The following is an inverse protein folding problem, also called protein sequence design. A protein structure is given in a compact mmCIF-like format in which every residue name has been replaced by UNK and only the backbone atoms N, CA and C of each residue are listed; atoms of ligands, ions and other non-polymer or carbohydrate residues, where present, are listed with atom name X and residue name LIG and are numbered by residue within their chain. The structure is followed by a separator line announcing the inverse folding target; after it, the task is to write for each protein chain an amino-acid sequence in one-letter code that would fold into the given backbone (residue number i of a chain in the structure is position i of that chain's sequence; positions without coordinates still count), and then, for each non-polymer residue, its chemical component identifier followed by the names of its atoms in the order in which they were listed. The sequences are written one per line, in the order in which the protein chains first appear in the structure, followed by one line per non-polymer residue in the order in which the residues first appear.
data_IF_684298571133
#
_entry.id   IF_684298571133
#
_cell.length_a   1.000
_cell.length_b   1.000
_cell.length_c   1.000
_cell.angle_alpha   90.00
_cell.angle_beta   90.00
_cell.angle_gamma   90.00
#
_symmetry.space_group_name_H-M   'P 1'
#
loop_
_entity.id
_entity.type
_entity.pdbx_description
1 polymer ?
#
# COMPACT_ATOMS: atom_id res chain seq x y z
N UNK A 1 4.71 -36.82 -16.25
CA UNK A 1 5.83 -36.26 -15.06
C UNK A 1 6.19 -35.03 -15.33
N UNK A 2 6.20 -34.59 -13.69
CA UNK A 2 5.93 -33.25 -12.99
C UNK A 2 7.54 -33.02 -12.98
N UNK A 3 7.25 -31.48 -13.05
CA UNK A 3 9.22 -31.11 -12.84
C UNK A 3 9.48 -30.48 -11.58
N UNK A 4 8.52 -30.51 -10.48
CA UNK A 4 9.22 -30.56 -9.17
C UNK A 4 8.03 -31.15 -8.16
N UNK A 5 8.44 -32.12 -7.37
CA UNK A 5 7.45 -32.84 -6.24
C UNK A 5 8.45 -32.37 -4.98
N UNK A 6 7.49 -31.66 -4.01
CA UNK A 6 7.53 -31.72 -3.25
C UNK A 6 7.27 -33.06 -2.12
N UNK A 7 7.91 -34.12 -0.86
CA UNK A 7 7.52 -35.01 -0.76
C UNK A 7 7.47 -34.99 1.30
N UNK A 8 6.53 -35.62 1.32
CA UNK A 8 6.51 -35.78 3.08
C UNK A 8 6.34 -34.49 3.82
N UNK A 9 6.10 -33.68 3.52
CA UNK A 9 5.10 -32.34 4.07
C UNK A 9 4.44 -32.00 5.18
N UNK A 10 4.32 -31.68 6.08
CA UNK A 10 3.11 -30.90 6.39
C UNK A 10 2.48 -30.27 5.95
N UNK A 11 1.17 -30.30 5.35
CA UNK A 11 0.47 -29.42 4.26
C UNK A 11 -0.02 -28.32 4.87
N UNK A 12 -0.13 -27.22 5.05
CA UNK A 12 -0.75 -26.05 5.26
C UNK A 12 -1.51 -25.05 4.29
N UNK A 13 -2.86 -25.74 3.42
CA UNK A 13 -3.03 -24.92 2.13
C UNK A 13 -3.55 -23.31 2.24
N UNK A 14 -3.79 -22.72 3.66
CA UNK A 14 -3.84 -21.41 3.44
C UNK A 14 -5.39 -21.37 3.74
N UNK A 15 -6.50 -22.79 3.76
CA UNK A 15 -7.71 -22.29 3.97
C UNK A 15 -8.20 -22.09 5.39
N UNK A 16 -7.41 -21.94 6.34
CA UNK A 16 -7.84 -22.45 7.97
C UNK A 16 -8.47 -23.18 8.55
N UNK A 17 -8.24 -24.12 7.62
CA UNK A 17 -8.08 -26.09 8.26
C UNK A 17 -6.98 -26.90 8.66
N UNK A 18 -6.76 -27.22 9.73
CA UNK A 18 -5.72 -28.48 9.98
C UNK A 18 -4.72 -28.90 9.10
N UNK A 19 -3.17 -29.15 9.87
CA UNK A 19 -2.50 -29.84 8.42
C UNK A 19 -2.31 -30.72 8.57
N UNK A 20 -2.12 -31.24 6.94
CA UNK A 20 -2.04 -33.14 7.04
C UNK A 20 -0.55 -33.43 6.40
N UNK A 21 -0.39 -34.81 6.30
CA UNK A 21 0.82 -35.04 5.50
C UNK A 21 0.67 -35.31 3.99
N UNK A 22 1.09 -34.81 3.30
CA UNK A 22 1.53 -35.16 1.50
C UNK A 22 2.30 -34.93 1.40
N UNK A 23 2.18 -34.74 -0.39
CA UNK A 23 2.62 -34.23 -1.35
C UNK A 23 2.63 -33.08 -2.14
N UNK A 24 3.43 -32.02 -2.47
CA UNK A 24 2.83 -31.32 -3.76
C UNK A 24 3.53 -31.66 -4.76
N UNK A 25 2.82 -31.84 -5.91
CA UNK A 25 3.03 -32.05 -7.92
C UNK A 25 2.89 -30.37 -8.53
N UNK A 26 3.98 -30.35 -8.68
CA UNK A 26 4.14 -29.04 -9.93
C UNK A 26 4.46 -29.37 -11.48
N UNK A 27 3.89 -28.60 -11.93
CA UNK A 27 3.83 -28.71 -13.63
C UNK A 27 3.66 -27.87 -14.33
N UNK A 28 4.55 -26.97 -15.38
CA UNK A 28 4.26 -25.83 -16.23
C UNK A 28 3.63 -24.54 -15.14
N UNK A 29 4.33 -24.25 -14.14
CA UNK A 29 4.53 -23.62 -12.88
C UNK A 29 3.13 -23.65 -12.28
N UNK A 30 2.70 -24.61 -12.67
CA UNK A 30 0.97 -24.57 -11.70
C UNK A 30 1.09 -26.01 -10.93
N UNK A 31 0.79 -25.76 -9.59
CA UNK A 31 0.34 -26.90 -8.95
C UNK A 31 -1.14 -27.84 -9.24
N UNK A 32 0.14 -29.39 -9.65
CA UNK A 32 -1.53 -29.86 -10.48
C UNK A 32 -1.76 -31.08 -9.42
N UNK A 33 -1.25 -31.08 -8.40
CA UNK A 33 -1.18 -32.49 -7.35
C UNK A 33 -1.17 -32.40 -5.66
N UNK A 34 -2.07 -32.30 -5.41
CA UNK A 34 -1.80 -32.63 -3.75
C UNK A 34 -2.72 -33.57 -2.32
N UNK A 35 -1.58 -33.78 -2.07
CA UNK A 35 -1.89 -34.99 -1.12
C UNK A 35 -1.05 -36.67 -1.62
N UNK A 36 -1.20 -37.21 -2.33
CA UNK A 36 -0.88 -38.61 -2.51
C UNK A 36 -0.38 -38.72 -3.71
N UNK A 37 0.81 -38.03 -4.26
CA UNK A 37 1.63 -37.40 -5.35
C UNK A 37 2.34 -38.93 -5.93
N UNK A 38 1.07 -39.77 -6.67
CA UNK A 38 2.23 -40.91 -7.68
C UNK A 38 2.84 -40.59 -8.76
N UNK A 39 3.08 -39.43 -9.60
CA UNK A 39 3.86 -39.00 -10.34
C UNK A 39 5.09 -38.69 -10.04
N UNK A 40 6.13 -38.87 -10.79
CA UNK A 40 7.60 -38.77 -10.11
C UNK A 40 7.55 -37.79 -11.15
N UNK A 41 8.54 -36.40 -10.21
CA UNK A 41 9.07 -35.10 -10.80
C UNK A 41 10.68 -35.31 -10.91
N UNK A 42 10.93 -34.56 -11.74
CA UNK A 42 12.02 -33.95 -12.22
C UNK A 42 12.99 -33.68 -11.57
N UNK A 43 13.03 -33.11 -10.37
CA UNK A 43 13.03 -32.24 -9.17
C UNK A 43 12.38 -33.00 -8.18
N UNK A 44 13.06 -33.13 -6.98
CA UNK A 44 12.36 -34.07 -5.55
C UNK A 44 13.05 -33.23 -4.50
N UNK A 45 11.94 -32.68 -3.83
CA UNK A 45 12.60 -32.06 -2.25
C UNK A 45 12.04 -32.77 -1.37
N UNK A 46 12.39 -33.36 -0.30
CA UNK A 46 12.16 -33.75 0.87
C UNK A 46 11.76 -32.95 1.71
N UNK A 47 10.17 -32.59 1.92
CA UNK A 47 10.08 -31.69 3.22
C UNK A 47 9.93 -32.46 4.47
N UNK A 48 10.79 -33.68 4.82
CA UNK A 48 10.07 -34.26 6.04
C UNK A 48 9.94 -33.33 7.26
N UNK A 49 9.69 -32.93 8.27
CA UNK A 49 9.67 -32.53 9.18
C UNK A 49 9.35 -30.73 8.99
N UNK A 50 8.86 -30.56 7.66
CA UNK A 50 8.94 -29.04 7.10
C UNK A 50 7.45 -28.66 7.27
N UNK A 51 6.90 -28.16 7.48
CA UNK A 51 5.87 -27.25 6.71
C UNK A 51 5.59 -26.82 5.41
N UNK A 52 5.02 -26.78 4.46
CA UNK A 52 4.63 -26.56 3.07
C UNK A 52 3.35 -25.72 2.95
N UNK A 53 3.19 -24.85 2.79
CA UNK A 53 2.26 -23.78 2.43
C UNK A 53 2.50 -22.93 1.19
N UNK A 54 1.35 -22.32 0.88
CA UNK A 54 1.22 -21.24 -0.10
C UNK A 54 2.55 -20.37 0.62
N UNK A 55 2.81 -19.56 -1.04
CA UNK A 55 3.82 -18.26 -0.67
C UNK A 55 3.19 -17.27 0.41
N UNK A 56 3.79 -16.59 1.24
CA UNK A 56 3.38 -15.29 1.60
C UNK A 56 2.94 -14.19 0.97
N UNK A 57 1.88 -13.46 0.61
CA UNK A 57 1.75 -12.53 0.34
C UNK A 57 1.74 -11.38 1.48
N UNK A 58 3.18 -10.87 0.79
CA UNK A 58 2.95 -8.98 1.89
C UNK A 58 1.67 -8.11 0.77
N UNK A 59 0.81 -7.85 1.97
CA UNK A 59 -0.12 -6.78 1.56
C UNK A 59 0.09 -5.41 1.96
N UNK A 60 1.46 -5.29 2.38
CA UNK A 60 1.96 -3.75 2.70
C UNK A 60 3.14 -3.86 2.95
N UNK A 61 3.13 -3.19 1.27
CA UNK A 61 5.11 -2.97 1.10
C UNK A 61 5.32 -1.72 0.29
N UNK A 62 6.35 -1.29 0.92
CA UNK A 62 7.16 -0.20 -0.21
C UNK A 62 8.43 -0.36 -1.00
N UNK A 63 8.62 -1.24 -1.28
CA UNK A 63 9.27 -2.11 -2.43
C UNK A 63 9.41 -1.09 -3.47
N UNK A 64 8.39 -0.51 -4.30
CA UNK A 64 8.13 -0.09 -5.49
C UNK A 64 9.22 0.43 -6.21
N UNK A 65 10.31 0.97 -5.74
CA UNK A 65 11.59 1.58 -6.35
C UNK A 65 12.44 0.10 -6.03
N UNK A 66 12.36 -0.21 -5.06
CA UNK A 66 13.49 -1.27 -4.54
C UNK A 66 13.59 -2.55 -5.67
N UNK A 67 12.64 -2.88 -5.93
CA UNK A 67 12.76 -4.13 -7.01
C UNK A 67 13.19 -4.01 -8.23
N UNK A 68 12.98 -2.92 -8.61
CA UNK A 68 13.69 -2.20 -10.13
C UNK A 68 15.01 -2.48 -9.91
N UNK A 69 15.73 -1.59 -8.69
CA UNK A 69 17.37 -1.96 -8.67
C UNK A 69 17.99 -3.36 -8.01
N UNK A 70 17.40 -4.15 -7.17
CA UNK A 70 17.81 -5.33 -6.54
C UNK A 70 16.27 -6.32 -6.75
N UNK A 71 15.56 -6.91 -8.13
CA UNK A 71 14.94 -7.45 -8.71
C UNK A 71 14.97 -8.77 -7.94
N UNK A 72 15.93 -9.33 -7.32
CA UNK A 72 16.23 -10.72 -6.32
C UNK A 72 15.30 -10.47 -5.01
N UNK A 73 15.49 -9.43 -4.72
CA UNK A 73 14.40 -9.04 -3.11
C UNK A 73 14.74 -10.10 -1.83
N UNK A 74 16.26 -10.55 -1.68
CA UNK A 74 16.69 -11.60 -0.82
C UNK A 74 15.86 -11.57 0.33
N UNK A 75 15.68 -10.25 0.80
CA UNK A 75 15.29 -9.56 2.40
C UNK A 75 13.84 -10.20 2.26
N UNK A 76 12.56 -10.36 1.35
CA UNK A 76 11.35 -10.80 1.47
C UNK A 76 11.74 -12.57 1.03
N UNK A 77 12.22 -12.59 -0.25
CA UNK A 77 12.18 -14.89 -0.56
C UNK A 77 12.95 -14.99 1.30
N UNK A 78 13.64 -14.56 1.59
CA UNK A 78 14.13 -15.08 2.95
C UNK A 78 13.10 -15.38 4.31
N UNK A 79 12.40 -14.70 4.05
CA UNK A 79 10.59 -14.62 4.98
C UNK A 79 9.87 -15.56 4.40
N UNK A 80 10.00 -16.16 2.85
CA UNK A 80 8.81 -16.93 2.61
C UNK A 80 7.87 -16.18 2.11
N UNK A 81 7.74 -14.52 1.61
CA UNK A 81 7.43 -13.88 0.53
C UNK A 81 7.02 -14.19 -0.91
N UNK A 82 6.17 -14.10 -1.58
CA UNK A 82 6.29 -15.01 -2.83
C UNK A 82 5.53 -14.11 -3.50
N UNK A 83 5.16 -12.83 -3.00
CA UNK A 83 4.09 -11.56 -3.34
C UNK A 83 4.15 -10.40 -3.20
N UNK A 84 4.14 -9.29 -3.47
CA UNK A 84 4.22 -8.02 -2.87
C UNK A 84 2.93 -7.34 -3.24
N UNK A 85 2.52 -6.26 -2.33
CA UNK A 85 1.38 -5.30 -2.74
C UNK A 85 1.86 -4.02 -2.56
N UNK A 86 1.98 -3.37 -3.55
CA UNK A 86 2.75 -2.12 -3.23
C UNK A 86 2.00 -1.00 -3.71
N UNK A 87 2.73 0.37 -3.93
CA UNK A 87 1.86 1.01 -3.41
C UNK A 87 1.32 1.66 -2.84
N UNK A 88 1.02 1.60 -1.20
CA UNK A 88 0.48 1.56 -0.09
C UNK A 88 0.87 3.24 0.07
N UNK A 89 0.23 3.87 1.45
CA UNK A 89 -0.15 5.15 1.61
C UNK A 89 -0.23 6.31 1.02
N UNK A 90 -0.66 6.40 -0.05
CA UNK A 90 -1.32 7.26 -0.92
C UNK A 90 0.40 7.46 -2.14
N UNK A 91 1.26 6.65 -1.45
CA UNK A 91 2.48 7.06 -2.28
C UNK A 91 2.90 5.68 -3.24
N UNK A 92 3.05 6.08 -4.68
CA UNK A 92 3.39 5.32 -5.76
C UNK A 92 4.28 6.17 -6.48
N UNK A 93 5.10 5.19 -7.36
CA UNK A 93 6.28 5.99 -8.20
C UNK A 93 5.38 6.18 -9.75
N UNK A 94 4.13 6.00 -10.08
CA UNK A 94 3.58 6.28 -11.27
C UNK A 94 1.93 6.58 -10.38
N UNK A 95 0.93 7.05 -11.69
CA UNK A 95 1.64 7.77 -12.70
C UNK A 95 1.73 9.64 -11.76
N UNK A 96 2.68 10.23 -13.06
CA UNK A 96 2.83 11.29 -12.79
C UNK A 96 3.06 12.24 -14.01
N UNK A 97 2.89 13.57 -13.81
CA UNK A 97 3.45 14.58 -14.90
C UNK A 97 4.74 15.41 -14.86
N UNK A 98 5.33 15.40 -15.72
CA UNK A 98 6.90 15.83 -16.08
C UNK A 98 7.38 16.80 -15.23
N UNK A 99 6.15 18.07 -15.40
CA UNK A 99 7.03 19.17 -14.49
C UNK A 99 7.08 18.68 -12.85
N UNK A 100 5.77 18.05 -12.69
CA UNK A 100 5.90 17.82 -10.99
C UNK A 100 6.68 16.30 -10.37
N UNK A 101 7.81 15.88 -11.32
CA UNK A 101 8.69 14.93 -11.13
C UNK A 101 9.54 15.20 -9.79
N UNK A 102 10.32 16.35 -9.99
CA UNK A 102 10.61 16.67 -8.58
C UNK A 102 9.99 16.58 -7.41
N UNK A 103 8.81 17.24 -7.50
CA UNK A 103 8.13 17.30 -6.46
C UNK A 103 7.45 15.70 -6.02
N UNK A 104 7.37 14.39 -6.75
CA UNK A 104 6.93 13.16 -6.62
C UNK A 104 8.19 12.97 -6.04
N UNK A 105 9.18 12.87 -6.59
CA UNK A 105 10.41 12.11 -6.20
C UNK A 105 10.96 12.71 -4.56
N UNK A 106 10.74 13.65 -3.98
CA UNK A 106 10.83 14.18 -2.87
C UNK A 106 9.59 13.52 -1.72
N UNK A 107 8.45 13.83 -2.34
CA UNK A 107 7.61 12.95 -1.56
C UNK A 107 7.51 11.24 -0.94
N UNK A 108 8.14 10.75 -2.26
CA UNK A 108 8.23 9.73 -2.15
C UNK A 108 9.19 8.40 -2.18
N UNK A 109 10.50 9.29 -2.71
CA UNK A 109 11.59 8.46 -2.25
C UNK A 109 12.80 8.30 -0.20
N UNK A 110 11.73 9.17 0.70
CA UNK A 110 12.12 8.88 1.92
C UNK A 110 11.38 7.83 2.38
N UNK A 111 10.19 6.74 1.94
CA UNK A 111 9.51 6.01 1.72
C UNK A 111 9.83 4.63 0.93
N UNK A 112 9.81 4.93 -0.48
CA UNK A 112 10.09 3.78 -1.24
C UNK A 112 11.63 3.83 -1.58
N UNK A 113 12.64 4.63 -1.08
CA UNK A 113 13.90 4.87 -1.28
C UNK A 113 14.05 5.37 -2.72
N UNK A 114 15.53 5.69 -2.72
CA UNK A 114 15.68 5.77 -3.82
C UNK A 114 16.23 4.93 -5.17
N UNK A 115 16.02 5.31 -6.26
CA UNK A 115 16.51 4.47 -7.39
C UNK A 115 17.84 4.86 -7.89
N UNK A 116 18.59 4.30 -8.21
CA UNK A 116 19.39 4.90 -9.29
C UNK A 116 19.07 4.80 -10.58
N UNK A 117 17.90 3.96 -11.23
CA UNK A 117 17.90 3.92 -12.53
C UNK A 117 17.10 5.85 -12.64
N UNK A 118 16.62 5.83 -14.04
CA UNK A 118 16.46 6.96 -14.57
C UNK A 118 14.98 6.79 -14.80
N UNK A 119 13.90 7.60 -13.83
CA UNK A 119 12.46 7.49 -13.46
C UNK A 119 12.07 8.00 -14.71
N UNK A 120 11.95 6.82 -16.16
CA UNK A 120 11.14 6.90 -17.31
C UNK A 120 9.79 6.59 -17.68
N UNK A 121 8.90 6.48 -16.32
CA UNK A 121 7.39 5.92 -16.15
C UNK A 121 6.48 6.97 -15.49
N UNK A 122 6.09 7.53 -16.51
CA UNK A 122 4.85 8.92 -16.76
C UNK A 122 3.71 7.85 -15.88
N UNK A 123 3.27 7.04 -16.31
CA UNK A 123 2.13 5.97 -16.07
C UNK A 123 2.29 4.54 -15.92
N UNK A 124 1.36 4.25 -15.32
CA UNK A 124 1.38 2.64 -14.49
C UNK A 124 1.49 1.58 -15.58
N UNK A 125 1.20 1.56 -16.86
CA UNK A 125 1.43 0.48 -18.29
C UNK A 125 3.17 0.87 -17.99
N UNK A 126 3.91 2.25 -18.20
CA UNK A 126 5.33 2.06 -18.37
C UNK A 126 5.99 1.11 -17.25
N UNK A 127 5.09 2.01 -15.92
CA UNK A 127 5.70 1.53 -14.65
C UNK A 127 5.97 0.20 -14.47
N UNK A 128 5.14 -0.49 -15.03
CA UNK A 128 4.79 -2.38 -15.27
C UNK A 128 5.63 -2.88 -16.63
N UNK A 129 5.22 -1.99 -17.38
CA UNK A 129 6.98 -2.51 -18.15
C UNK A 129 8.69 -2.50 -17.57
N UNK A 130 8.70 -1.63 -16.83
CA UNK A 130 10.02 -1.82 -16.33
C UNK A 130 9.63 -2.43 -15.53
N UNK A 131 9.03 -2.96 -14.50
CA UNK A 131 8.88 -3.78 -13.47
C UNK A 131 9.37 -5.53 -14.48
N UNK A 132 8.65 -5.41 -15.19
CA UNK A 132 8.71 -6.59 -16.01
C UNK A 132 10.14 -6.78 -16.85
N UNK A 133 10.92 -5.67 -17.50
CA UNK A 133 12.31 -5.68 -17.50
C UNK A 133 13.44 -5.95 -16.52
N UNK A 134 12.98 -5.65 -15.89
CA UNK A 134 13.76 -5.95 -14.06
C UNK A 134 13.87 -7.42 -13.29
N UNK A 135 12.81 -8.20 -13.94
CA UNK A 135 11.93 -9.82 -13.68
C UNK A 135 12.59 -9.55 -12.30
N UNK A 136 11.74 -9.51 -11.58
CA UNK A 136 11.17 -9.55 -9.82
C UNK A 136 11.48 -10.74 -9.76
N UNK A 137 11.44 -11.48 -8.44
CA UNK A 137 11.65 -12.90 -8.16
C UNK A 137 10.13 -12.83 -7.72
N UNK A 138 9.81 -12.38 -7.00
CA UNK A 138 7.69 -11.78 -6.45
C UNK A 138 7.34 -11.72 -7.86
N UNK A 139 6.12 -12.02 -7.29
CA UNK A 139 4.81 -11.31 -8.12
C UNK A 139 4.57 -10.17 -7.27
N UNK A 140 4.48 -8.65 -8.26
CA UNK A 140 4.43 -7.37 -7.66
C UNK A 140 2.79 -7.17 -8.15
N UNK A 141 2.05 -6.19 -7.17
CA UNK A 141 0.89 -5.99 -7.60
C UNK A 141 0.86 -4.70 -7.17
N UNK A 142 0.11 -4.10 -7.33
CA UNK A 142 0.38 -2.21 -7.30
C UNK A 142 -1.48 -1.46 -7.39
N UNK A 143 -1.37 -0.94 -5.61
CA UNK A 143 -2.43 0.16 -5.93
C UNK A 143 -1.67 1.62 -7.01
N UNK A 144 -2.53 2.70 -7.02
CA UNK A 144 -2.65 3.97 -7.13
C UNK A 144 -2.12 4.77 -5.86
N UNK A 145 -1.56 5.60 -5.95
CA UNK A 145 -1.06 6.54 -4.74
C UNK A 145 -1.90 8.03 -4.67
N UNK A 146 -3.05 8.08 -4.07
CA UNK A 146 -3.94 9.12 -4.11
C UNK A 146 -2.80 10.51 -4.27
N UNK A 147 -1.34 10.44 -2.97
CA UNK A 147 -1.04 11.47 -2.81
C UNK A 147 -0.36 11.70 -4.48
N UNK A 148 0.24 10.36 -4.74
CA UNK A 148 0.81 10.89 -6.24
C UNK A 148 0.18 11.81 -6.98
N UNK A 149 -1.21 10.85 -6.75
CA UNK A 149 -2.52 11.20 -8.38
C UNK A 149 -2.68 12.96 -8.03
N UNK A 150 -2.75 13.43 -6.53
CA UNK A 150 -2.76 14.92 -6.38
C UNK A 150 -2.02 15.79 -6.85
N UNK A 151 -0.49 14.96 -6.51
CA UNK A 151 1.25 15.68 -6.88
C UNK A 151 0.77 15.89 -8.73
N UNK A 152 0.10 14.92 -9.34
CA UNK A 152 0.84 15.02 -10.80
C UNK A 152 -0.36 16.55 -11.51
N UNK A 153 -1.31 16.04 -10.39
CA UNK A 153 -3.05 17.45 -10.95
C UNK A 153 -2.35 18.95 -10.36
N UNK A 154 -1.71 19.07 -9.07
CA UNK A 154 -2.36 20.00 -8.23
C UNK A 154 -0.70 19.99 -7.53
N UNK A 155 0.11 19.24 -7.75
CA UNK A 155 1.53 19.38 -6.81
C UNK A 155 0.80 19.33 -5.44
N UNK A 156 1.57 20.39 -4.58
CA UNK A 156 1.44 20.28 -3.38
C UNK A 156 1.02 21.41 -2.71
N UNK A 157 -0.61 21.77 -3.37
CA UNK A 157 -1.30 22.89 -3.14
C UNK A 157 -1.88 22.70 -1.82
N UNK A 158 -2.06 23.65 -0.68
CA UNK A 158 -3.00 23.46 0.17
C UNK A 158 -4.52 23.64 -0.23
N UNK A 159 -5.23 23.02 -0.73
CA UNK A 159 -6.58 23.57 -0.85
C UNK A 159 -7.26 22.41 -1.41
N UNK A 160 -8.84 22.51 -1.49
CA UNK A 160 -9.43 21.34 -2.39
C UNK A 160 -8.77 21.26 -3.74
N UNK A 161 -9.59 20.45 -4.13
CA UNK A 161 -9.61 20.02 -5.92
C UNK A 161 -10.74 20.87 -6.31
N UNK A 162 -10.21 21.30 -7.81
CA UNK A 162 -12.28 22.32 -8.16
C UNK A 162 -12.26 21.07 -8.94
N UNK A 163 -13.41 20.86 -9.97
CA UNK A 163 -14.16 20.04 -10.22
C UNK A 163 -13.04 19.05 -11.43
N UNK A 164 -12.51 20.25 -12.27
CA UNK A 164 -11.83 19.68 -13.25
C UNK A 164 -10.32 19.51 -12.75
N UNK A 165 -10.14 19.55 -11.74
CA UNK A 165 -8.60 18.95 -11.29
C UNK A 165 -9.28 17.05 -10.42
N UNK A 166 -9.97 17.24 -9.46
CA UNK A 166 -10.65 16.12 -9.26
C UNK A 166 -11.03 15.09 -10.68
N UNK A 167 -11.73 15.89 -11.74
CA UNK A 167 -12.10 14.96 -13.04
C UNK A 167 -10.90 14.50 -13.69
N UNK A 168 -10.01 15.13 -13.55
CA UNK A 168 -8.66 14.45 -13.86
C UNK A 168 -7.72 13.49 -13.15
N UNK A 169 -7.61 13.83 -11.84
CA UNK A 169 -7.31 12.80 -11.13
C UNK A 169 -8.19 11.60 -11.21
N UNK A 170 -9.18 11.44 -11.78
CA UNK A 170 -9.96 10.17 -11.71
C UNK A 170 -9.74 9.44 -13.20
N UNK A 171 -9.46 10.63 -14.04
CA UNK A 171 -9.00 10.04 -15.51
C UNK A 171 -7.54 9.53 -14.94
N UNK A 172 -7.02 9.53 -14.66
CA UNK A 172 -5.38 9.23 -14.23
C UNK A 172 -5.64 7.54 -13.51
N UNK A 173 -6.72 7.66 -12.62
CA UNK A 173 -6.88 6.95 -11.83
C UNK A 173 -7.47 5.37 -12.83
N UNK A 174 -8.61 5.98 -13.79
CA UNK A 174 -9.42 5.32 -14.50
C UNK A 174 -8.00 4.72 -15.12
N UNK A 175 -7.20 5.25 -15.98
CA UNK A 175 -5.96 4.76 -16.72
C UNK A 175 -5.10 3.82 -16.47
N UNK A 176 -5.03 3.74 -15.15
CA UNK A 176 -3.96 3.51 -14.52
C UNK A 176 -4.86 1.71 -13.64
N UNK A 177 -6.05 1.68 -13.30
CA UNK A 177 -7.09 0.89 -13.46
C UNK A 177 -6.96 0.00 -14.72
N UNK A 178 -6.67 0.83 -15.80
CA UNK A 178 -7.11 -0.37 -17.42
C UNK A 178 -6.04 -0.90 -17.35
N UNK A 179 -4.48 -0.28 -17.01
CA UNK A 179 -3.19 -0.75 -17.25
C UNK A 179 -3.16 -1.80 -16.23
N UNK A 180 -3.69 -2.02 -14.94
CA UNK A 180 -3.60 -3.49 -14.38
C UNK A 180 -3.29 -3.01 -12.74
N UNK A 181 -3.58 -1.71 -12.66
CA UNK A 181 -3.32 -1.33 -11.10
C UNK A 181 -4.45 -2.04 -9.86
N UNK A 182 -4.16 -2.64 -8.96
CA UNK A 182 -5.00 -3.31 -8.32
C UNK A 182 -6.27 -2.31 -7.48
N UNK A 183 -6.04 -0.98 -7.57
CA UNK A 183 -7.04 -0.09 -6.50
C UNK A 183 -6.18 1.59 -6.39
N UNK A 184 -6.95 1.62 -5.11
CA UNK A 184 -6.57 3.20 -5.28
C UNK A 184 -5.37 3.13 -3.21
N UNK A 185 -4.67 3.43 -3.13
CA UNK A 185 -4.02 4.12 -1.82
C UNK A 185 -4.32 5.11 -1.43
N UNK A 186 -4.86 5.28 0.18
CA UNK A 186 -4.69 6.80 0.76
C UNK A 186 -3.30 7.13 1.46
N UNK A 187 -3.00 7.84 1.69
CA UNK A 187 -2.49 8.81 2.64
C UNK A 187 -2.42 9.53 3.69
N UNK A 188 -3.74 9.67 4.09
CA UNK A 188 -4.15 11.11 4.97
C UNK A 188 -3.88 11.59 5.97
N UNK A 189 -2.41 10.67 6.52
CA UNK A 189 -1.83 11.65 7.43
C UNK A 189 -0.75 12.37 6.81
N UNK A 190 -0.29 12.34 5.64
CA UNK A 190 0.88 12.40 4.63
C UNK A 190 0.43 14.35 3.89
N UNK A 191 1.30 14.80 4.12
CA UNK A 191 0.69 15.93 2.63
C UNK A 191 1.33 15.28 1.91
N UNK A 192 0.58 15.66 0.49
CA UNK A 192 -0.52 16.61 0.16
C UNK A 192 -1.76 16.18 0.59
N UNK A 193 -2.03 14.43 0.57
CA UNK A 193 -2.83 13.50 0.71
C UNK A 193 -3.89 14.03 1.52
N UNK A 194 -3.13 14.71 3.00
CA UNK A 194 -4.00 15.17 4.10
C UNK A 194 -4.79 16.48 4.21
N UNK A 195 -4.96 17.29 2.83
CA UNK A 195 -5.46 17.97 2.43
C UNK A 195 -6.72 18.01 2.19
N UNK A 196 -7.01 16.81 1.39
CA UNK A 196 -8.42 16.89 1.03
C UNK A 196 -9.00 16.17 1.74
N UNK A 197 -10.62 16.84 1.63
CA UNK A 197 -11.95 16.43 2.66
C UNK A 197 -12.34 15.01 2.15
N UNK A 198 -13.13 14.81 3.13
CA UNK A 198 -13.72 13.41 2.64
C UNK A 198 -14.56 13.02 1.54
N UNK A 199 -15.55 13.99 1.07
CA UNK A 199 -16.53 13.63 -0.17
C UNK A 199 -15.52 13.85 -1.37
N UNK A 200 -14.47 14.87 -1.21
CA UNK A 200 -13.42 14.46 -2.66
C UNK A 200 -12.94 13.05 -2.77
N UNK A 201 -12.36 12.84 -1.60
CA UNK A 201 -12.12 11.20 -1.19
C UNK A 201 -13.02 9.94 -1.86
N UNK A 202 -14.19 10.05 -1.36
CA UNK A 202 -15.54 9.60 -2.00
C UNK A 202 -15.77 9.37 -3.53
N UNK A 203 -15.77 10.69 -3.96
CA UNK A 203 -15.71 10.64 -4.99
C UNK A 203 -14.72 10.51 -6.27
N UNK A 204 -13.56 10.92 -5.84
CA UNK A 204 -12.26 9.93 -6.27
C UNK A 204 -12.48 8.31 -6.33
N UNK A 205 -12.65 7.57 -4.98
CA UNK A 205 -12.25 6.18 -4.87
C UNK A 205 -13.82 5.73 -5.48
N UNK A 206 -15.21 6.57 -6.19
CA UNK A 206 -16.44 5.60 -6.64
C UNK A 206 -16.08 5.09 -8.22
N UNK A 207 -14.61 5.40 -8.71
CA UNK A 207 -13.96 5.09 -9.98
C UNK A 207 -13.53 3.42 -9.99
N UNK A 208 -13.53 2.73 -8.44
CA UNK A 208 -13.03 1.51 -8.40
C UNK A 208 -14.13 0.82 -8.38
N UNK A 209 -15.40 1.13 -8.36
CA UNK A 209 -16.06 0.03 -8.07
C UNK A 209 -16.83 -0.63 -9.77
N UNK A 210 -15.91 0.48 -10.50
CA UNK A 210 -16.19 0.12 -12.11
C UNK A 210 -15.11 -1.11 -12.63
N UNK A 211 -13.93 -1.07 -11.60
CA UNK A 211 -13.33 -2.28 -11.58
C UNK A 211 -12.61 -2.83 -10.77
N UNK A 212 -13.71 -3.54 -10.17
CA UNK A 212 -13.41 -4.10 -8.55
C UNK A 212 -12.29 -4.00 -7.85
N UNK A 213 -11.98 -2.62 -7.93
CA UNK A 213 -10.89 -2.10 -7.22
C UNK A 213 -10.79 -2.11 -5.89
N UNK A 214 -9.68 -2.07 -5.21
CA UNK A 214 -9.25 -2.14 -4.27
C UNK A 214 -8.80 -1.03 -2.97
N UNK A 215 -9.80 -0.62 -1.92
CA UNK A 215 -9.04 0.78 -1.36
C UNK A 215 -8.68 0.34 -0.48
N UNK A 216 -7.07 0.95 -0.22
CA UNK A 216 -6.00 0.61 1.23
C UNK A 216 -6.04 2.24 1.81
N UNK A 217 -6.36 2.14 2.85
CA UNK A 217 -5.62 3.40 3.82
C UNK A 217 -4.64 3.39 4.78
N UNK A 218 -3.77 4.37 4.81
CA UNK A 218 -3.08 5.06 6.10
C UNK A 218 -3.94 6.49 6.44
N UNK A 219 -4.73 5.78 7.67
CA UNK A 219 -5.35 6.92 7.87
C UNK A 219 -5.09 8.07 8.56
N UNK A 220 -6.18 9.21 8.73
CA UNK A 220 -5.67 10.35 8.95
C UNK A 220 -4.87 10.79 10.21
N UNK A 221 -5.07 10.27 11.08
CA UNK A 221 -4.29 10.09 12.56
C UNK A 221 -4.34 8.92 12.90
N UNK A 222 -3.11 8.31 14.23
CA UNK A 222 -3.40 6.90 14.59
C UNK A 222 -3.05 6.92 15.81
N UNK A 223 -3.15 8.10 16.53
CA UNK A 223 -3.23 8.94 17.38
C UNK A 223 -4.55 8.97 18.43
N UNK A 224 -4.34 10.33 19.07
CA UNK A 224 -6.18 11.09 19.61
C UNK A 224 -6.81 10.86 19.00
N UNK A 225 -6.40 10.97 17.26
CA UNK A 225 -7.83 10.91 16.18
C UNK A 225 -8.59 9.71 15.58
N UNK A 226 -7.66 8.88 16.34
CA UNK A 226 -7.30 7.35 15.65
C UNK A 226 -8.69 6.95 15.35
N UNK A 227 -9.94 6.89 16.12
CA UNK A 227 -11.64 6.33 16.13
C UNK A 227 -12.05 7.37 15.20
N UNK A 228 -12.66 8.51 15.23
CA UNK A 228 -12.37 9.95 13.75
C UNK A 228 -11.98 9.09 12.93
N UNK A 229 -10.87 8.79 12.59
CA UNK A 229 -9.97 8.62 11.03
C UNK A 229 -10.41 7.17 10.75
N UNK A 230 -10.83 5.85 11.50
CA UNK A 230 -11.49 5.18 11.15
C UNK A 230 -13.00 5.02 11.07
N UNK A 231 -13.81 6.24 11.54
CA UNK A 231 -15.19 6.50 10.94
C UNK A 231 -14.76 6.81 9.70
N UNK A 232 -13.97 8.13 9.10
CA UNK A 232 -13.93 8.72 8.25
C UNK A 232 -13.48 7.69 7.30
N UNK A 233 -12.60 6.94 7.32
CA UNK A 233 -12.66 5.94 6.05
C UNK A 233 -13.33 4.84 5.73
N UNK A 234 -14.07 4.15 6.79
CA UNK A 234 -15.36 3.58 6.97
C UNK A 234 -17.06 4.52 6.06
N UNK A 235 -16.68 5.77 6.26
CA UNK A 235 -18.11 6.50 5.76
C UNK A 235 -17.74 6.69 4.29
N UNK A 236 -15.91 7.20 3.53
CA UNK A 236 -15.68 6.77 2.61
C UNK A 236 -15.74 5.82 1.77
N UNK A 237 -15.53 4.95 2.36
CA UNK A 237 -15.49 3.27 1.47
C UNK A 237 -17.22 3.18 1.65
N UNK A 238 -18.45 2.97 2.38
CA UNK A 238 -19.82 3.26 2.05
C UNK A 238 -20.13 3.64 1.28
N UNK A 239 -19.96 5.09 1.10
CA UNK A 239 -20.32 6.02 0.48
C UNK A 239 -19.90 5.79 -0.98
N UNK A 240 -18.87 5.28 -1.28
CA UNK A 240 -18.21 4.97 -2.76
C UNK A 240 -18.21 3.44 -3.17
N UNK A 241 -18.85 2.72 -2.24
CA UNK A 241 -19.07 1.37 -2.37
C UNK A 241 -18.12 -0.29 -2.51
N UNK A 242 -17.52 0.44 -2.32
CA UNK A 242 -15.77 -0.12 -2.02
C UNK A 242 -14.93 -1.09 -1.13
N UNK A 243 -14.82 -2.02 -1.27
CA UNK A 243 -13.56 -2.97 -0.41
C UNK A 243 -12.68 -1.86 0.63
N UNK A 244 -12.71 -1.98 1.77
CA UNK A 244 -11.46 -0.87 2.49
C UNK A 244 -10.64 -2.23 3.31
N UNK A 245 -9.41 -1.57 2.87
CA UNK A 245 -8.26 -2.34 3.70
C UNK A 245 -7.78 -1.23 4.50
N UNK A 246 -7.72 -1.33 5.52
CA UNK A 246 -7.06 -0.52 6.59
C UNK A 246 -5.44 -0.80 7.21
N UNK A 247 -4.65 -0.27 6.24
CA UNK A 247 -3.42 0.02 6.65
C UNK A 247 -2.86 -0.34 8.20
N UNK A 248 -1.98 -1.11 8.70
CA UNK A 248 -1.15 -1.19 9.83
C UNK A 248 -1.70 -0.52 11.17
N UNK A 249 -3.10 -1.34 11.37
CA UNK A 249 -3.90 -0.71 12.21
C UNK A 249 -3.28 -0.22 13.26
N UNK A 250 -3.35 0.74 14.48
CA UNK A 250 -2.33 0.69 15.68
C UNK A 250 -2.97 1.47 16.12
N UNK A 251 -2.27 1.70 17.67
CA UNK A 251 -2.55 3.04 18.28
C UNK A 251 -1.51 3.73 18.98
N UNK A 252 -1.27 4.71 18.73
CA UNK A 252 0.14 5.45 18.58
C UNK A 252 0.22 6.28 19.88
N UNK A 253 1.03 6.48 20.55
CA UNK A 253 1.07 6.85 22.03
C UNK A 253 0.50 6.60 23.63
N UNK A 254 0.98 6.78 24.21
CA UNK A 254 1.02 5.79 25.52
C UNK A 254 -0.50 5.97 25.82
N UNK A 255 -1.32 7.52 25.90
CA UNK A 255 -2.29 8.07 26.12
C UNK A 255 -3.59 7.17 25.09
N UNK A 256 -3.83 6.77 23.94
CA UNK A 256 -3.90 5.58 23.11
C UNK A 256 -3.93 4.43 23.36
N UNK A 257 -3.49 4.05 24.47
CA UNK A 257 -3.30 2.03 24.34
C UNK A 257 -4.58 1.91 24.76
N UNK A 258 -5.17 0.75 23.79
CA UNK A 258 -5.87 0.12 24.02
C UNK A 258 -7.29 0.48 23.69
N UNK A 259 -7.09 1.88 22.54
CA UNK A 259 -7.96 2.31 21.78
C UNK A 259 -8.33 1.58 20.57
N UNK A 260 -7.57 0.45 20.16
CA UNK A 260 -7.67 -0.40 19.01
C UNK A 260 -8.29 -1.11 19.01
N UNK A 261 -9.43 -1.53 20.14
CA UNK A 261 -9.91 -2.34 21.18
C UNK A 261 -11.47 -1.07 20.09
N UNK A 262 -11.22 -0.76 20.44
CA UNK A 262 -12.27 0.25 19.91
C UNK A 262 -12.88 0.24 18.39
N UNK A 263 -11.40 0.58 17.44
CA UNK A 263 -11.36 -0.16 16.11
C UNK A 263 -11.84 -0.97 15.74
N UNK A 264 -11.36 -1.51 16.44
CA UNK A 264 -11.54 -3.31 15.94
C UNK A 264 -13.29 -3.28 15.84
N UNK A 265 -13.82 -2.83 16.81
CA UNK A 265 -15.31 -3.09 17.06
C UNK A 265 -16.38 -1.77 16.11
N UNK A 266 -15.42 -0.89 15.23
CA UNK A 266 -16.05 -0.43 14.70
C UNK A 266 -15.75 -1.36 13.25
N UNK A 267 -14.92 -1.53 13.09
CA UNK A 267 -14.42 -2.66 11.70
C UNK A 267 -15.56 -3.80 11.88
N UNK A 268 -16.11 -4.15 12.82
CA UNK A 268 -16.67 -5.24 13.25
C UNK A 268 -18.12 -5.22 12.76
N UNK A 269 -18.67 -3.44 13.32
CA UNK A 269 -20.01 -3.32 13.20
C UNK A 269 -19.99 -2.84 11.86
N UNK A 270 -18.95 -2.41 10.98
CA UNK A 270 -19.35 -2.04 9.59
C UNK A 270 -19.30 -3.35 8.66
N UNK A 271 -18.72 -4.29 9.14
CA UNK A 271 -18.46 -5.86 8.15
C UNK A 271 -20.25 -6.29 8.62
N UNK A 272 -20.93 -5.86 9.58
CA UNK A 272 -21.93 -6.32 9.87
C UNK A 272 -23.13 -5.46 9.08
N UNK A 273 -23.00 -4.05 8.64
CA UNK A 273 -23.62 -4.13 7.55
C UNK A 273 -23.38 -4.06 6.10
N UNK A 274 -22.71 -4.89 6.18
CA UNK A 274 -21.97 -5.58 4.51
C UNK A 274 -21.15 -4.56 3.91
N UNK A 275 -20.08 -3.78 4.79
CA UNK A 275 -19.10 -3.32 4.07
C UNK A 275 -18.11 -4.47 3.99
N UNK A 276 -17.20 -4.46 3.23
CA UNK A 276 -16.57 -5.66 3.08
C UNK A 276 -14.83 -4.65 3.54
N UNK A 277 -14.77 -5.05 5.03
CA UNK A 277 -13.20 -3.54 5.88
C UNK A 277 -12.56 -4.62 6.13
N UNK A 278 -11.34 -4.52 6.04
CA UNK A 278 -10.67 -5.12 7.08
C UNK A 278 -9.29 -4.17 7.12
N UNK A 279 -7.93 -5.39 7.74
CA UNK A 279 -6.94 -4.62 8.26
C UNK A 279 -5.64 -5.37 8.24
N UNK A 280 -4.34 -4.64 8.18
CA UNK A 280 -3.55 -5.36 8.41
C UNK A 280 -2.29 -5.14 9.60
N UNK A 281 -1.37 -5.62 9.56
CA UNK A 281 -0.94 -5.16 11.05
C UNK A 281 0.62 -5.83 10.59
N UNK A 282 1.29 -5.12 11.22
CA UNK A 282 3.16 -5.45 11.45
C UNK A 282 3.29 -6.08 12.75
N UNK A 283 4.53 -7.02 13.10
CA UNK A 283 4.14 -7.35 14.27
C UNK A 283 5.84 -7.06 15.03
N UNK A 284 5.28 -5.60 15.44
CA UNK A 284 6.07 -4.66 16.03
C UNK A 284 5.56 -3.61 17.08
N UNK A 285 6.23 -3.51 17.70
CA UNK A 285 5.79 -1.92 18.72
C UNK A 285 6.24 -1.38 18.22
N UNK A 286 6.84 -0.03 16.59
CA UNK A 286 7.50 0.51 16.41
C UNK A 286 6.98 0.84 15.01
N UNK A 287 6.43 2.18 14.84
CA UNK A 287 6.46 2.46 13.36
C UNK A 287 7.96 2.97 12.06
N UNK A 288 7.80 3.11 11.42
CA UNK A 288 9.03 3.60 10.81
C UNK A 288 8.69 4.71 9.54
N UNK A 289 8.93 5.66 9.60
CA UNK A 289 8.36 6.77 8.20
C UNK A 289 9.11 8.06 8.20
N UNK A 290 8.73 9.29 7.22
CA UNK A 290 9.36 9.91 7.45
C UNK A 290 8.70 11.20 8.81
N UNK A 291 9.81 12.00 9.42
CA UNK A 291 10.05 12.96 10.26
C UNK A 291 8.94 13.92 10.10
N UNK A 292 8.26 14.37 8.77
CA UNK A 292 7.82 15.39 8.37
C UNK A 292 6.37 15.19 8.62
N UNK A 293 5.93 14.46 8.79
CA UNK A 293 4.78 13.57 9.98
C UNK A 293 4.38 14.21 11.04
N UNK A 294 5.91 14.78 11.69
CA UNK A 294 5.49 15.29 12.82
C UNK A 294 5.00 16.83 13.05
N UNK A 295 5.56 17.31 11.69
CA UNK A 295 5.05 18.48 10.81
C UNK A 295 3.51 19.32 11.37
N UNK A 296 2.76 20.54 11.49
CA UNK A 296 1.39 20.59 11.07
C UNK A 296 1.55 20.43 9.36
N UNK A 297 0.34 20.40 8.61
CA UNK A 297 0.02 19.64 7.58
C UNK A 297 0.32 21.68 6.80
N UNK A 298 -0.06 22.53 7.57
CA UNK A 298 -0.07 24.01 6.78
C UNK A 298 1.68 24.22 6.67
N UNK A 299 2.51 23.50 7.13
CA UNK A 299 4.22 23.67 6.84
C UNK A 299 4.18 22.77 5.74
N UNK A 300 4.41 22.12 5.50
CA UNK A 300 4.07 21.16 4.01
C UNK A 300 4.02 21.97 2.74
N UNK A 301 3.03 23.19 3.13
CA UNK A 301 2.40 23.09 1.84
C UNK A 301 3.91 23.63 0.73
N UNK A 302 3.39 23.48 -0.50
CA UNK A 302 4.34 23.30 -2.01
C UNK A 302 5.64 22.82 -1.62
N UNK A 303 6.02 21.36 -0.74
CA UNK A 303 6.73 20.79 -0.90
C UNK A 303 8.09 20.98 0.21
N UNK A 304 9.01 20.10 0.07
CA UNK A 304 10.21 19.85 0.94
C UNK A 304 10.89 21.40 1.22
N UNK A 305 11.08 22.11 -0.50
CA UNK A 305 11.53 23.03 -0.61
C UNK A 305 10.85 24.72 0.09
N UNK A 306 9.78 24.77 -0.22
CA UNK A 306 8.96 25.60 0.69
C UNK A 306 8.87 25.35 2.42
N UNK A 307 9.08 24.08 2.88
CA UNK A 307 9.14 23.52 3.99
C UNK A 307 10.71 24.08 4.82
N UNK A 308 11.46 23.83 4.40
CA UNK A 308 12.27 24.42 4.84
C UNK A 308 12.89 26.02 5.15
N UNK A 309 12.25 26.41 3.63
CA UNK A 309 12.22 28.22 4.07
C UNK A 309 11.33 28.62 4.95
N UNK A 310 10.03 28.05 5.26
CA UNK A 310 9.14 28.32 6.44
C UNK A 310 9.47 28.16 8.19
N UNK A 311 10.80 26.75 7.92
CA UNK A 311 11.68 26.31 8.49
C UNK A 311 13.06 27.51 9.13
N UNK A 312 12.90 27.93 8.22
CA UNK A 312 14.33 29.10 8.35
C UNK A 312 13.62 30.84 8.80
N UNK A 313 12.19 30.55 8.53
CA UNK A 313 11.85 32.20 9.16
C UNK A 313 11.22 32.05 10.39
N UNK A 314 11.84 32.92 11.88
CA UNK A 314 11.70 32.52 13.09
C UNK A 314 10.06 32.55 13.57
N UNK A 315 9.47 33.59 12.77
CA UNK A 315 7.84 33.63 13.10
C UNK A 315 7.08 31.72 12.79
N UNK A 316 6.92 31.82 11.74
CA UNK A 316 6.86 30.25 11.37
C UNK A 316 7.14 29.24 12.18
N UNK A 317 8.63 29.54 12.25
CA UNK A 317 8.94 28.18 13.52
C UNK A 317 7.95 28.42 14.89
N UNK A 318 8.32 29.27 15.18
CA UNK A 318 7.46 29.46 16.86
C UNK A 318 6.20 28.90 16.53
N UNK A 319 5.64 29.11 15.58
CA UNK A 319 3.50 28.60 15.61
C UNK A 319 4.32 27.44 15.29
N UNK A 320 5.28 26.72 14.72
CA UNK A 320 5.23 24.86 14.32
C UNK A 320 5.42 24.49 16.50
N UNK A 321 6.36 25.19 16.59
CA UNK A 321 6.98 24.69 18.38
C UNK A 321 5.41 24.61 18.94
N UNK A 322 4.61 26.02 19.02
CA UNK A 322 3.69 26.10 19.66
C UNK A 322 2.27 24.88 19.53
N UNK A 323 2.49 24.39 17.79
CA UNK A 323 1.30 23.77 17.71
C UNK A 323 2.27 21.92 18.03
N UNK A 324 3.08 21.89 18.08
CA UNK A 324 3.38 20.29 18.64
C UNK A 324 3.56 20.14 20.14
N UNK A 325 3.41 21.19 20.82
CA UNK A 325 3.27 20.94 22.21
C UNK A 325 1.97 20.72 22.72
#
# INVERSE_FOLDING_TARGET
MLDLVLRNGRLVDGTGNPWFFGDVGIKDGTIVEVGRVKQRGLEKIEAGGQVVSPGFIDGHCHSDLMVLDDPRSEIKLQQGVTTEVVGNCGMTPAPFAPLNLDLLRTYVEPVLGNSGREWRWETVEQYFSALLDARPSENVATYVGHGTLRIAVMGFENRPASGEELERMKRLLEESLQAGAIGLSLGLMYAPGSYTPGEDLAELCSVLSRYDGLLATHIRGEGNSLIPSIEEVIWIAERSGVPLQISHLKAAGGGNWGSVMRAMELIEDARSRGLDVTCDVYPYTAGSTSLTTLLPPWALEGGVSQTLERLGDPASRERIRSELR
#
